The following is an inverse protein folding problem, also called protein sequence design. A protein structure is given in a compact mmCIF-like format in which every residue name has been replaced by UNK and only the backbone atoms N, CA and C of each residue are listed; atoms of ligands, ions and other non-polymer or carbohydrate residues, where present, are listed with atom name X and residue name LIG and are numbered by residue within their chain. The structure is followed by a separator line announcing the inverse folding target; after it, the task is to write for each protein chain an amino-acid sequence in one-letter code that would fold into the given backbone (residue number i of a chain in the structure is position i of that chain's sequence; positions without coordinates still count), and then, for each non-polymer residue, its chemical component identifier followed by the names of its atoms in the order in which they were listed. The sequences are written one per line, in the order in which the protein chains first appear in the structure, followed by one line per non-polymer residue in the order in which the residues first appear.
data_IF_885200549362
#
_entry.id   IF_885200549362
#
_cell.length_a   1.000
_cell.length_b   1.000
_cell.length_c   1.000
_cell.angle_alpha   90.00
_cell.angle_beta   90.00
_cell.angle_gamma   90.00
#
_symmetry.space_group_name_H-M   'P 1'
#
loop_
_entity.id
_entity.type
_entity.pdbx_description
1 polymer ?
#
# COMPACT_ATOMS: atom_id res chain seq x y z
N UNK A 1 -14.97 14.67 22.38
CA UNK A 1 -14.82 13.25 22.84
C UNK A 1 -13.64 12.53 22.93
N UNK A 2 -13.06 11.78 24.23
CA UNK A 2 -11.75 11.40 24.42
C UNK A 2 -12.39 9.68 24.14
N UNK A 3 -11.70 9.06 22.94
CA UNK A 3 -11.62 7.37 23.01
C UNK A 3 -10.21 6.47 23.58
N UNK A 4 -11.01 6.23 24.45
CA UNK A 4 -10.27 5.29 25.47
C UNK A 4 -10.28 3.97 24.82
N UNK A 5 -9.41 3.81 24.05
CA UNK A 5 -9.43 2.40 23.19
C UNK A 5 -7.72 1.52 23.65
N UNK A 6 -7.93 0.50 24.35
CA UNK A 6 -6.64 -0.91 24.27
C UNK A 6 -6.40 -0.96 23.38
N UNK A 7 -5.23 -1.59 22.79
CA UNK A 7 -4.90 -2.26 21.35
C UNK A 7 -4.98 -3.75 22.07
N UNK A 8 -5.56 -4.71 20.90
CA UNK A 8 -5.64 -6.03 21.56
C UNK A 8 -4.30 -6.63 22.07
N UNK A 9 -4.32 -7.40 23.20
CA UNK A 9 -2.63 -7.68 23.61
C UNK A 9 -2.18 -9.03 22.97
N UNK A 10 -2.99 -9.30 21.72
CA UNK A 10 -2.13 -10.57 20.87
C UNK A 10 -2.03 -9.71 19.54
N UNK A 11 -1.06 -9.21 19.19
CA UNK A 11 -1.01 -8.54 17.97
C UNK A 11 -0.21 -9.30 16.89
N UNK A 12 0.09 -10.94 17.40
CA UNK A 12 0.16 -11.59 16.84
C UNK A 12 -0.99 -12.40 15.49
N UNK A 13 -1.18 -12.44 14.38
CA UNK A 13 -2.50 -12.92 13.44
C UNK A 13 -1.62 -14.20 13.59
N UNK A 14 -2.48 -15.16 13.78
CA UNK A 14 -1.64 -17.02 13.59
C UNK A 14 -2.70 -17.32 12.29
N UNK A 15 -2.52 -17.94 11.45
CA UNK A 15 -3.10 -18.25 10.36
C UNK A 15 -2.39 -19.64 10.19
N UNK A 16 -3.99 -20.51 10.11
CA UNK A 16 -3.44 -22.18 9.77
C UNK A 16 -4.52 -22.66 8.59
N UNK A 17 -3.74 -22.93 7.85
CA UNK A 17 -4.46 -24.13 6.43
C UNK A 17 -4.26 -25.43 6.60
N UNK A 18 -5.52 -26.14 6.47
CA UNK A 18 -5.70 -27.30 6.78
C UNK A 18 -6.04 -27.69 5.54
N UNK A 19 -6.49 -29.23 5.35
CA UNK A 19 -6.49 -29.57 3.71
C UNK A 19 -8.15 -29.92 4.10
N UNK A 20 -8.62 -30.07 3.07
CA UNK A 20 -10.24 -30.99 3.65
C UNK A 20 -10.77 -31.99 2.76
N UNK A 21 -11.30 -33.04 3.60
CA UNK A 21 -11.88 -34.41 3.57
C UNK A 21 -13.32 -34.36 3.95
N UNK A 22 -13.47 -35.17 2.97
CA UNK A 22 -15.20 -35.21 2.66
C UNK A 22 -15.71 -36.18 3.84
N UNK A 23 -14.93 -36.84 4.63
CA UNK A 23 -15.02 -37.69 5.91
C UNK A 23 -14.18 -37.84 6.66
N UNK A 24 -14.04 -37.21 7.29
CA UNK A 24 -12.42 -37.54 8.90
C UNK A 24 -12.54 -36.20 9.52
N UNK A 25 -11.30 -35.41 9.86
CA UNK A 25 -10.78 -34.27 10.72
C UNK A 25 -9.91 -33.79 9.72
N UNK A 26 -9.86 -32.50 9.32
CA UNK A 26 -9.18 -32.11 8.21
C UNK A 26 -7.29 -31.69 9.24
N UNK A 27 -6.52 -32.08 8.18
CA UNK A 27 -5.28 -32.25 8.72
C UNK A 27 -4.65 -30.83 8.77
N UNK A 28 -3.60 -30.48 9.44
CA UNK A 28 -2.85 -28.94 9.32
C UNK A 28 -1.90 -29.15 8.18
N UNK A 29 -2.19 -28.59 7.08
CA UNK A 29 -1.15 -28.56 6.30
C UNK A 29 0.28 -27.25 6.57
N UNK A 30 -0.33 -26.61 7.13
CA UNK A 30 0.77 -25.56 7.85
C UNK A 30 0.17 -24.46 8.55
N UNK A 31 1.00 -23.57 9.25
CA UNK A 31 0.50 -22.48 9.90
C UNK A 31 1.93 -21.39 9.67
N UNK A 32 1.40 -20.15 9.59
CA UNK A 32 2.15 -19.03 9.84
C UNK A 32 1.80 -17.34 10.73
N UNK A 33 2.58 -17.22 11.25
CA UNK A 33 2.29 -16.20 12.54
C UNK A 33 2.65 -14.47 11.73
N UNK A 34 2.18 -13.55 11.91
CA UNK A 34 2.13 -12.19 11.42
C UNK A 34 2.30 -11.27 12.25
N UNK A 35 3.26 -10.31 12.48
CA UNK A 35 2.84 -9.36 13.45
C UNK A 35 2.23 -8.01 13.44
N UNK A 36 1.52 -7.43 14.00
CA UNK A 36 0.22 -6.36 14.03
C UNK A 36 0.42 -5.21 14.27
N UNK A 37 1.68 -5.02 15.60
CA UNK A 37 1.49 -3.75 16.48
C UNK A 37 2.95 -3.02 15.95
N UNK A 38 3.58 -3.52 14.55
CA UNK A 38 4.51 -2.38 13.61
C UNK A 38 4.05 -1.61 12.91
N UNK A 39 2.37 -1.42 12.92
CA UNK A 39 1.94 -0.60 11.58
C UNK A 39 1.23 0.88 12.77
N UNK A 40 0.92 0.52 13.88
CA UNK A 40 0.38 1.77 14.45
C UNK A 40 0.81 2.91 14.43
N UNK A 41 2.13 2.55 15.29
CA UNK A 41 3.17 3.62 16.37
C UNK A 41 3.92 4.12 15.37
N UNK A 42 4.34 3.18 14.94
CA UNK A 42 5.02 4.12 13.74
C UNK A 42 4.97 5.73 12.43
N UNK A 43 5.43 6.77 12.87
CA UNK A 43 5.87 7.92 12.23
C UNK A 43 5.98 7.52 10.50
N UNK A 44 6.04 6.51 10.37
CA UNK A 44 5.85 6.33 8.74
C UNK A 44 4.55 5.73 8.14
N UNK A 45 4.34 6.14 7.07
CA UNK A 45 2.87 5.34 6.72
C UNK A 45 2.72 3.78 6.79
N UNK A 46 3.30 3.90 7.25
CA UNK A 46 3.17 2.12 8.01
C UNK A 46 1.98 1.23 7.93
N UNK A 47 0.73 2.19 8.38
CA UNK A 47 -0.61 1.65 8.24
C UNK A 47 -1.34 1.57 6.99
N UNK A 48 -0.39 2.12 5.97
CA UNK A 48 -1.11 1.77 4.42
C UNK A 48 0.31 1.17 3.78
N UNK A 49 0.40 0.29 3.67
CA UNK A 49 1.08 -1.03 2.80
C UNK A 49 0.92 -0.17 1.63
N UNK A 50 1.62 -0.14 0.77
CA UNK A 50 1.03 0.57 -0.86
C UNK A 50 1.89 -0.42 -1.92
N UNK A 51 0.83 -0.84 -2.16
CA UNK A 51 1.11 -1.55 -3.64
C UNK A 51 2.77 -1.27 -4.26
N UNK A 52 3.35 -1.83 -5.10
CA UNK A 52 4.32 -2.33 -6.10
C UNK A 52 3.50 -1.17 -7.25
N UNK A 53 2.41 -1.71 -7.45
CA UNK A 53 2.26 -1.36 -9.03
C UNK A 53 0.49 -1.16 -8.39
N UNK A 54 -0.42 0.44 -9.59
CA UNK A 54 -1.56 0.72 -9.70
C UNK A 54 -2.11 0.00 -10.67
N UNK A 55 -3.39 -1.15 -10.20
CA UNK A 55 -3.98 -1.32 -10.92
C UNK A 55 -5.88 -1.20 -10.67
N UNK A 56 -6.54 -1.19 -11.29
CA UNK A 56 -8.00 -1.00 -11.41
C UNK A 56 -8.47 -2.69 -11.44
N UNK A 57 -8.03 -3.23 -11.62
CA UNK A 57 -8.05 -5.32 -11.78
C UNK A 57 -7.24 -6.06 -11.32
N UNK A 58 -7.31 -7.21 -11.28
CA UNK A 58 -6.62 -8.19 -10.99
C UNK A 58 -6.18 -8.02 -9.23
N UNK A 59 -4.92 -9.46 -9.54
CA UNK A 59 -4.47 -9.44 -7.53
C UNK A 59 -4.19 -8.53 -7.38
N UNK A 60 -3.52 -7.48 -7.96
CA UNK A 60 -2.92 -5.90 -7.66
C UNK A 60 -3.91 -4.95 -7.66
N UNK A 61 -5.02 -5.36 -7.54
CA UNK A 61 -6.20 -4.10 -7.54
C UNK A 61 -6.00 -3.26 -6.46
N UNK A 62 -6.06 -1.67 -6.71
CA UNK A 62 -6.24 -0.72 -5.98
C UNK A 62 -7.10 -1.09 -4.11
N UNK A 63 -6.64 -0.64 -3.07
CA UNK A 63 -7.52 -1.61 -2.41
C UNK A 63 -8.13 -0.48 -1.48
N UNK A 64 -7.86 1.26 -1.58
CA UNK A 64 -7.81 2.47 -0.97
C UNK A 64 -8.69 3.28 -1.06
N UNK A 65 -9.61 3.88 -0.66
CA UNK A 65 -11.00 4.86 -0.79
C UNK A 65 -10.46 5.84 -2.12
N UNK A 66 -9.53 6.46 -1.72
CA UNK A 66 -8.42 7.25 -2.16
C UNK A 66 -7.56 7.16 -3.66
N UNK A 67 -7.76 7.60 -4.61
CA UNK A 67 -6.52 7.32 -5.80
C UNK A 67 -5.01 8.26 -5.26
N UNK A 68 -3.89 7.09 -5.75
CA UNK A 68 -2.47 7.52 -5.36
C UNK A 68 -2.24 9.17 -5.64
N UNK A 69 -3.22 9.59 -6.72
CA UNK A 69 -2.95 10.91 -6.88
C UNK A 69 -3.48 12.10 -5.90
N UNK A 70 -4.55 11.77 -5.37
CA UNK A 70 -5.16 12.11 -4.32
C UNK A 70 -4.51 12.33 -3.12
N UNK A 71 -3.90 11.20 -2.91
CA UNK A 71 -3.45 10.81 -1.75
C UNK A 71 -1.95 11.45 -1.12
N UNK A 72 -1.09 11.78 -2.46
CA UNK A 72 -0.19 12.94 -2.89
C UNK A 72 -0.05 13.95 -2.67
N UNK A 73 -1.61 14.67 -3.32
CA UNK A 73 -2.26 15.86 -2.91
C UNK A 73 -2.67 16.30 -1.52
N UNK A 74 -2.83 15.17 -0.82
CA UNK A 74 -3.14 15.67 0.28
C UNK A 74 -1.74 15.84 1.53
N UNK A 75 -0.90 14.68 0.83
CA UNK A 75 1.02 14.54 1.83
C UNK A 75 1.29 15.99 1.48
N UNK A 76 1.39 16.22 0.22
CA UNK A 76 2.17 17.64 -0.09
C UNK A 76 1.66 18.59 0.57
N UNK A 77 0.37 18.78 0.36
CA UNK A 77 -0.05 20.34 0.61
C UNK A 77 -0.08 20.18 2.42
N UNK A 78 -0.20 19.47 2.99
CA UNK A 78 0.57 19.18 4.50
C UNK A 78 1.65 19.67 4.58
N UNK A 79 2.38 19.14 4.16
CA UNK A 79 4.18 19.81 4.26
C UNK A 79 4.14 21.35 3.31
N UNK A 80 2.95 21.94 2.37
CA UNK A 80 3.00 23.53 2.50
C UNK A 80 3.50 23.07 1.02
N UNK A 81 3.68 22.27 -0.01
CA UNK A 81 3.60 22.23 -1.32
C UNK A 81 2.40 22.78 -2.36
N UNK A 82 2.92 22.94 -3.50
CA UNK A 82 1.74 23.34 -4.38
C UNK A 82 1.80 21.84 -4.79
N UNK A 83 0.24 21.94 -5.27
CA UNK A 83 0.08 20.62 -6.12
C UNK A 83 0.45 19.78 -6.94
N UNK A 84 0.97 18.66 -7.38
CA UNK A 84 1.70 18.25 -8.00
C UNK A 84 1.47 17.92 -9.30
N UNK A 85 2.08 18.24 -10.54
CA UNK A 85 1.86 18.48 -11.65
C UNK A 85 2.12 16.81 -12.82
N UNK A 86 1.31 16.51 -13.31
CA UNK A 86 1.56 15.55 -14.13
C UNK A 86 1.59 15.76 -15.64
N UNK A 87 2.56 14.92 -16.36
CA UNK A 87 2.63 15.12 -17.54
C UNK A 87 3.31 13.68 -18.64
N UNK A 88 2.37 12.84 -19.56
CA UNK A 88 2.79 11.80 -19.85
C UNK A 88 3.96 10.93 -18.92
N UNK A 89 3.37 10.46 -17.63
CA UNK A 89 3.76 9.52 -16.79
C UNK A 89 4.82 9.95 -15.76
N UNK A 90 5.07 11.24 -16.22
CA UNK A 90 6.37 12.12 -14.79
C UNK A 90 4.89 12.70 -14.04
N UNK A 91 5.36 12.31 -12.64
CA UNK A 91 5.12 13.37 -11.50
C UNK A 91 5.86 14.54 -11.30
N UNK A 92 5.51 15.66 -11.11
CA UNK A 92 6.29 16.41 -10.43
C UNK A 92 5.77 17.21 -9.00
N UNK A 93 6.43 17.42 -7.47
CA UNK A 93 6.47 17.77 -6.27
C UNK A 93 7.40 18.45 -6.21
N UNK A 94 7.22 19.90 -6.10
CA UNK A 94 8.17 20.98 -6.44
C UNK A 94 9.59 20.66 -6.81
N UNK A 95 10.77 20.26 -6.48
CA UNK A 95 12.02 20.05 -7.92
C UNK A 95 12.22 18.28 -8.19
N UNK A 96 11.36 17.91 -7.60
CA UNK A 96 11.15 16.12 -7.58
C UNK A 96 10.14 15.37 -8.76
N UNK A 97 10.76 15.10 -10.01
CA UNK A 97 10.18 14.26 -10.38
C UNK A 97 10.47 12.88 -10.71
N UNK A 98 8.99 12.50 -10.41
CA UNK A 98 9.03 10.92 -10.37
C UNK A 98 8.26 9.92 -11.41
N UNK A 99 9.18 9.10 -12.53
CA UNK A 99 8.64 8.79 -13.84
C UNK A 99 8.02 7.25 -13.48
N UNK A 100 7.06 7.02 -14.14
CA UNK A 100 6.33 5.97 -14.41
C UNK A 100 5.75 5.60 -15.55
N UNK A 101 5.03 4.61 -15.92
CA UNK A 101 4.24 4.22 -17.01
C UNK A 101 2.91 5.29 -17.11
N UNK A 102 2.87 5.82 -18.61
CA UNK A 102 1.61 6.91 -18.62
C UNK A 102 -0.14 6.27 -18.31
N UNK A 103 -0.07 5.10 -18.33
CA UNK A 103 -1.35 4.43 -18.35
C UNK A 103 -1.12 2.94 -17.08
N UNK A 104 -2.33 2.74 -17.40
CA UNK A 104 -2.90 1.41 -16.17
C UNK A 104 -4.11 0.98 -16.62
N UNK A 105 -4.17 -0.32 -16.31
CA UNK A 105 -5.41 -1.52 -16.43
C UNK A 105 -6.74 -0.99 -15.52
N UNK A 106 -7.50 -0.79 -16.36
CA UNK A 106 -8.96 -0.24 -15.83
C UNK A 106 -9.82 -1.79 -15.07
N UNK A 107 -11.32 -1.64 -14.86
CA UNK A 107 -12.26 -2.70 -14.32
C UNK A 107 -11.85 -4.26 -15.23
N UNK A 108 -11.71 -3.73 -15.85
CA UNK A 108 -11.78 -4.98 -17.32
C UNK A 108 -10.59 -5.36 -17.49
N UNK A 109 -9.74 -4.99 -17.34
CA UNK A 109 -7.67 -5.07 -17.52
C UNK A 109 -7.69 -4.63 -19.15
N UNK A 110 -8.55 -3.80 -19.37
CA UNK A 110 -7.89 -2.78 -20.70
C UNK A 110 -7.03 -1.37 -20.28
N UNK A 111 -5.72 -1.44 -20.96
CA UNK A 111 -4.86 -0.21 -21.01
C UNK A 111 -5.13 1.15 -20.87
N UNK A 112 -5.75 2.02 -20.11
CA UNK A 112 -6.00 3.18 -20.22
C UNK A 112 -5.16 4.30 -19.89
N UNK A 113 -4.93 5.57 -20.30
CA UNK A 113 -4.01 6.61 -19.93
C UNK A 113 -4.59 7.28 -18.10
N UNK A 114 -3.12 7.05 -17.73
CA UNK A 114 -3.49 7.24 -16.13
C UNK A 114 -2.07 8.04 -15.34
N UNK A 115 -2.60 8.61 -14.55
CA UNK A 115 -1.28 9.41 -14.05
C UNK A 115 -1.33 8.75 -12.26
N UNK A 116 -2.09 7.70 -12.33
CA UNK A 116 -1.89 7.03 -10.20
C UNK A 116 -0.81 6.04 -10.52
N UNK A 117 -0.04 5.45 -11.72
CA UNK A 117 1.41 5.05 -11.65
C UNK A 117 2.54 6.00 -11.23
N UNK A 118 2.40 7.05 -12.06
CA UNK A 118 3.45 8.16 -11.59
C UNK A 118 3.23 8.72 -9.70
N UNK A 119 2.17 8.75 -9.99
CA UNK A 119 1.73 9.44 -8.50
C UNK A 119 2.17 8.48 -7.05
N UNK A 120 1.94 7.19 -7.41
CA UNK A 120 2.02 5.77 -6.25
C UNK A 120 3.55 5.65 -6.39
N UNK A 121 4.09 6.07 -7.92
CA UNK A 121 5.75 6.10 -7.72
C UNK A 121 6.46 7.26 -6.69
N UNK A 122 5.75 8.62 -6.92
CA UNK A 122 6.22 9.44 -5.69
C UNK A 122 5.83 9.28 -4.47
N UNK A 123 5.00 8.60 -4.30
CA UNK A 123 4.35 8.37 -3.03
C UNK A 123 5.68 7.18 -1.78
N UNK A 124 6.12 6.20 -3.07
CA UNK A 124 7.09 5.13 -2.83
C UNK A 124 8.26 5.82 -2.32
N UNK A 125 8.75 7.05 -3.25
CA UNK A 125 9.67 7.62 -2.81
C UNK A 125 9.32 9.04 -2.16
N UNK A 126 8.59 9.18 -1.19
CA UNK A 126 8.71 10.69 -0.80
C UNK A 126 9.89 10.80 0.38
N UNK A 127 10.43 9.69 0.71
CA UNK A 127 11.93 9.50 1.81
C UNK A 127 12.86 10.64 0.87
N UNK A 128 12.46 10.86 -0.38
CA UNK A 128 13.85 11.69 -1.56
C UNK A 128 13.49 13.13 -1.28
N UNK A 129 12.34 13.34 -0.73
CA UNK A 129 11.76 14.99 -0.64
C UNK A 129 11.97 14.89 1.21
N UNK A 130 13.25 15.81 0.84
CA UNK A 130 13.50 16.12 2.17
C UNK A 130 12.99 16.67 3.46
N UNK A 131 11.85 17.83 2.85
CA UNK A 131 10.97 18.20 3.76
C UNK A 131 9.38 17.19 4.18
N UNK A 132 9.60 16.39 3.60
CA UNK A 132 8.63 14.98 3.81
C UNK A 132 8.83 14.27 4.45
N UNK A 133 10.27 13.33 4.24
CA UNK A 133 10.84 12.03 5.00
C UNK A 133 10.63 11.57 5.39
N UNK A 134 8.99 11.12 5.36
CA UNK A 134 8.39 9.52 5.56
C UNK A 134 9.13 8.51 4.74
N UNK A 135 9.43 7.33 5.83
CA UNK A 135 9.43 6.12 4.57
C UNK A 135 8.20 5.47 4.79
N UNK A 136 7.95 4.73 3.64
CA UNK A 136 6.69 3.94 3.03
C UNK A 136 7.17 2.71 3.35
N UNK A 137 6.85 1.98 4.50
CA UNK A 137 6.36 0.22 4.17
C UNK A 137 5.72 -0.09 2.70
N UNK A 138 6.90 -1.11 2.06
CA UNK A 138 6.35 -2.10 0.98
C UNK A 138 5.33 -2.61 1.36
N UNK A 139 3.86 -3.01 0.45
CA UNK A 139 3.09 -4.36 0.78
C UNK A 139 4.12 -5.29 1.24
N UNK A 140 3.89 -6.00 2.08
CA UNK A 140 4.30 -7.60 2.65
C UNK A 140 3.42 -8.68 2.02
N UNK A 141 4.20 -9.54 0.67
CA UNK A 141 3.59 -10.75 0.63
C UNK A 141 4.06 -11.61 1.41
N UNK A 142 3.23 -12.33 2.24
CA UNK A 142 4.43 -13.66 3.11
C UNK A 142 4.32 -14.48 1.93
N UNK A 143 5.40 -15.34 1.53
CA UNK A 143 6.08 -16.24 0.73
C UNK A 143 6.65 -16.86 1.55
N UNK A 144 6.57 -17.12 2.83
CA UNK A 144 7.10 -18.19 3.82
C UNK A 144 6.31 -19.42 3.44
N UNK A 145 7.14 -20.74 3.10
CA UNK A 145 6.72 -22.14 3.04
C UNK A 145 5.96 -22.31 4.40
N UNK A 146 4.59 -22.62 4.19
CA UNK A 146 3.92 -23.15 5.59
C UNK A 146 4.82 -24.98 5.88
N UNK A 147 4.84 -24.68 7.34
CA UNK A 147 5.58 -25.79 8.22
C UNK A 147 4.48 -26.64 9.07
#
# INVERSE_FOLDING_TARGET
FVIDTEFPKNYLLKIKIFDFDEIGSDDLIGETEIDLECRFYSKNLASMPMPLIYSQCGAWKWRYPLEPSQILQNIVATHGFDPPTYKNGECQVGNYIFISTPTTLDGSGSKIPSNEPAALKAIQNLHMITEIGYHIVPEHIETRQLY
#
